data_IF_042225187779
#
_entry.id   IF_042225187779
#
_cell.length_a   1.000
_cell.length_b   1.000
_cell.length_c   1.000
_cell.angle_alpha   90.00
_cell.angle_beta   90.00
_cell.angle_gamma   90.00
#
_symmetry.space_group_name_H-M   'P 1'
#
loop_
_entity.id
_entity.type
_entity.pdbx_description
1 polymer ?
#
# COMPACT_ATOMS: atom_id res chain seq x y z
N UNK A 1 36.25 4.85 39.75
CA UNK A 1 36.02 3.62 38.89
C UNK A 1 34.98 3.54 37.45
N UNK A 2 35.42 4.80 36.62
CA UNK A 2 34.75 5.00 35.36
C UNK A 2 35.37 3.51 34.63
N UNK A 3 34.48 2.63 34.36
CA UNK A 3 34.88 1.79 33.16
C UNK A 3 33.67 0.55 33.49
N UNK A 4 33.10 0.32 32.34
CA UNK A 4 31.77 -0.85 32.39
C UNK A 4 30.42 -0.80 32.58
N UNK A 5 29.98 0.63 31.71
CA UNK A 5 28.45 0.06 31.32
C UNK A 5 28.28 1.11 29.77
N UNK A 6 29.33 1.27 28.74
CA UNK A 6 29.48 0.77 27.41
C UNK A 6 29.47 -0.31 27.30
N UNK A 7 28.71 -0.73 27.10
CA UNK A 7 28.25 -2.49 25.76
C UNK A 7 26.79 -3.01 26.18
N UNK A 8 25.83 -2.26 25.99
CA UNK A 8 24.74 -2.93 25.29
C UNK A 8 24.27 -2.22 23.56
N UNK A 9 25.57 -2.14 22.94
CA UNK A 9 24.99 -2.50 21.25
C UNK A 9 25.09 -3.85 21.31
N UNK A 10 24.60 -4.50 20.21
CA UNK A 10 25.05 -6.04 19.98
C UNK A 10 24.15 -6.66 20.60
N UNK A 11 22.79 -6.50 21.00
CA UNK A 11 22.22 -8.38 20.54
C UNK A 11 21.45 -7.37 19.00
N UNK A 12 22.21 -8.12 17.80
CA UNK A 12 21.02 -7.87 16.80
C UNK A 12 19.52 -8.85 17.41
N UNK A 13 18.49 -7.85 16.99
CA UNK A 13 17.17 -8.50 17.03
C UNK A 13 16.91 -9.05 15.56
N UNK A 14 17.42 -10.28 14.88
CA UNK A 14 16.55 -11.00 14.06
C UNK A 14 15.28 -11.69 13.97
N UNK A 15 14.33 -11.33 15.34
CA UNK A 15 13.61 -11.66 15.55
C UNK A 15 11.86 -10.72 14.91
N UNK A 16 11.21 -11.69 14.17
CA UNK A 16 9.93 -10.82 13.39
C UNK A 16 8.71 -10.20 14.15
N UNK A 17 9.37 -9.32 15.22
CA UNK A 17 8.35 -8.14 15.56
C UNK A 17 7.95 -7.42 14.65
N UNK A 18 6.43 -8.45 14.56
CA UNK A 18 5.20 -7.19 13.19
C UNK A 18 5.20 -6.22 14.21
N UNK A 19 5.43 -4.45 13.67
CA UNK A 19 4.72 -3.98 14.13
C UNK A 19 3.35 -3.52 14.21
N UNK A 20 2.86 -3.29 15.96
CA UNK A 20 1.63 -3.66 16.01
C UNK A 20 0.86 -2.12 15.78
N UNK A 21 1.61 -1.34 15.29
CA UNK A 21 1.52 0.57 14.99
C UNK A 21 0.59 0.40 13.68
N UNK A 22 -0.52 1.09 13.42
CA UNK A 22 -1.25 0.92 12.04
C UNK A 22 -0.58 1.74 11.25
N UNK A 23 0.13 1.49 10.13
CA UNK A 23 0.67 2.05 8.80
C UNK A 23 -0.32 2.24 7.82
N UNK A 24 0.02 3.30 6.81
CA UNK A 24 -0.38 3.60 5.90
C UNK A 24 0.33 3.37 4.39
N UNK A 25 -0.57 2.45 3.49
CA UNK A 25 0.13 2.41 2.18
C UNK A 25 -0.74 3.35 1.39
N UNK A 26 0.32 4.78 1.79
CA UNK A 26 0.20 5.39 0.81
C UNK A 26 0.68 5.52 -0.61
N UNK A 27 1.55 4.85 -1.12
CA UNK A 27 2.51 5.01 -2.51
C UNK A 27 1.84 3.83 -3.14
N UNK A 28 1.53 2.48 -2.96
CA UNK A 28 1.27 1.34 -3.60
C UNK A 28 0.89 0.39 -2.67
N UNK A 29 -0.26 -0.88 -2.62
CA UNK A 29 -0.34 -1.31 -2.27
C UNK A 29 -0.74 -2.73 -3.11
N UNK A 30 -0.22 -3.52 -3.11
CA UNK A 30 -0.06 -4.85 -3.92
C UNK A 30 -0.18 -5.85 -3.07
N UNK A 31 -1.48 -6.94 -3.07
CA UNK A 31 -1.01 -8.40 -2.38
C UNK A 31 0.32 -9.29 -3.04
N UNK A 32 0.54 -9.85 -2.24
CA UNK A 32 1.40 -10.93 -2.96
C UNK A 32 1.31 -12.39 -3.20
N UNK A 33 1.28 -12.18 -4.89
CA UNK A 33 0.58 -13.52 -5.49
C UNK A 33 1.51 -15.07 -5.50
N UNK A 34 3.21 -14.33 -5.41
CA UNK A 34 4.36 -15.32 -5.91
C UNK A 34 5.53 -15.15 -4.27
N UNK A 35 5.81 -14.69 -4.05
CA UNK A 35 6.76 -14.33 -3.25
C UNK A 35 6.17 -14.99 -1.60
N UNK A 36 4.95 -14.52 -0.96
CA UNK A 36 4.54 -14.50 0.35
C UNK A 36 3.28 -14.61 0.06
N UNK A 37 2.41 -15.41 -0.20
CA UNK A 37 0.95 -15.83 0.21
C UNK A 37 0.58 -15.16 1.65
N UNK A 38 -0.55 -14.18 1.38
CA UNK A 38 -1.41 -13.89 2.63
C UNK A 38 -0.74 -13.00 3.47
N UNK A 39 0.28 -12.34 2.10
CA UNK A 39 0.90 -10.35 2.86
C UNK A 39 0.94 -9.73 1.59
N UNK A 40 0.53 -8.72 1.75
CA UNK A 40 0.45 -7.22 1.12
C UNK A 40 1.37 -6.46 1.15
N UNK A 41 2.40 -6.07 0.30
CA UNK A 41 3.62 -4.73 0.23
C UNK A 41 2.68 -3.47 -0.21
N UNK A 42 3.88 -2.71 0.92
CA UNK A 42 3.43 -1.24 0.68
C UNK A 42 4.38 -0.48 0.87
N UNK A 43 4.22 1.26 0.18
CA UNK A 43 5.36 1.82 0.67
C UNK A 43 4.69 3.28 1.00
N UNK A 44 5.10 3.82 1.90
CA UNK A 44 4.78 4.76 2.83
C UNK A 44 5.25 5.87 1.58
N UNK A 45 4.77 7.76 2.28
CA UNK A 45 5.08 8.60 1.21
C UNK A 45 6.41 9.08 1.33
N UNK A 46 7.17 9.25 2.06
CA UNK A 46 8.89 8.85 2.36
C UNK A 46 9.49 8.26 1.66
N UNK A 47 8.57 6.52 0.99
CA UNK A 47 9.49 6.36 0.14
C UNK A 47 9.63 4.62 1.07
N UNK A 48 9.09 4.55 2.24
CA UNK A 48 9.92 3.40 3.38
C UNK A 48 8.87 2.16 2.70
N UNK A 49 9.34 1.07 2.34
CA UNK A 49 8.61 0.02 2.17
C UNK A 49 8.65 -1.05 3.09
N UNK A 50 7.33 -1.54 3.07
CA UNK A 50 6.54 -2.75 4.61
C UNK A 50 5.77 -3.69 4.50
N UNK A 51 5.47 -5.28 4.55
CA UNK A 51 4.79 -6.05 4.09
C UNK A 51 3.43 -6.09 5.56
N UNK A 52 2.47 -6.33 5.46
CA UNK A 52 1.83 -6.51 6.14
C UNK A 52 0.56 -7.68 6.30
N UNK A 53 0.00 -8.73 6.82
CA UNK A 53 -0.84 -9.89 6.47
C UNK A 53 -1.95 -9.28 6.03
N UNK A 54 -2.01 -10.07 4.82
CA UNK A 54 -3.57 -9.07 3.74
C UNK A 54 -4.58 -9.02 4.29
N UNK A 55 -5.31 -9.50 5.88
CA UNK A 55 -6.20 -9.20 6.44
C UNK A 55 -6.21 -8.46 7.44
N UNK A 56 -5.39 -7.71 7.59
CA UNK A 56 -5.26 -6.75 8.39
C UNK A 56 -5.88 -5.20 7.74
N UNK A 57 -5.39 -5.17 6.51
CA UNK A 57 -5.36 -3.87 5.71
C UNK A 57 -7.00 -3.56 5.64
N UNK A 58 -8.26 -3.52 6.60
CA UNK A 58 -9.19 -3.40 6.41
C UNK A 58 -9.85 -4.16 5.25
N UNK A 59 -11.27 -4.38 5.58
CA UNK A 59 -12.03 -5.00 4.56
C UNK A 59 -11.88 -4.95 3.11
N UNK A 60 -11.66 -5.96 2.53
CA UNK A 60 -11.65 -5.63 0.93
C UNK A 60 -13.21 -4.99 0.41
N UNK A 61 -14.28 -4.79 0.39
CA UNK A 61 -15.04 -3.89 0.06
C UNK A 61 -15.07 -2.29 0.37
N UNK A 62 -14.37 -2.18 1.47
CA UNK A 62 -14.18 -0.66 2.15
C UNK A 62 -13.00 -0.13 1.04
N UNK A 63 -12.21 -0.72 0.25
CA UNK A 63 -10.93 -0.76 -0.76
C UNK A 63 -11.95 -0.05 -2.54
N UNK A 64 -12.15 1.36 -1.95
CA UNK A 64 -12.44 1.71 -3.50
C UNK A 64 -12.28 3.33 -3.89
N UNK A 65 -11.92 3.74 -5.10
CA UNK A 65 -12.04 5.07 -5.69
C UNK A 65 -13.43 5.16 -6.70
N UNK A 66 -13.15 6.34 -6.74
CA UNK A 66 -14.79 6.96 -7.55
C UNK A 66 -13.92 7.70 -8.19
N UNK A 67 -15.07 7.89 -9.44
CA UNK A 67 -14.52 9.24 -10.51
C UNK A 67 -13.57 8.85 -11.56
N UNK A 68 -13.07 7.14 -11.69
CA UNK A 68 -11.94 6.56 -12.25
C UNK A 68 -12.26 6.80 -13.73
N UNK A 69 -11.02 6.64 -14.63
CA UNK A 69 -11.57 6.68 -16.28
C UNK A 69 -10.87 5.28 -16.27
N UNK A 70 -11.40 4.24 -17.17
CA UNK A 70 -11.04 2.99 -17.62
C UNK A 70 -9.72 3.10 -18.58
N UNK A 71 -8.28 2.10 -18.41
CA UNK A 71 -7.67 2.38 -19.92
C UNK A 71 -8.03 1.47 -20.95
N UNK A 72 -7.97 2.24 -21.80
CA UNK A 72 -7.64 1.33 -23.00
C UNK A 72 -6.48 0.83 -23.79
N UNK A 73 -6.20 -0.18 -24.24
CA UNK A 73 -5.07 -0.87 -24.77
C UNK A 73 -4.40 -0.22 -25.94
N UNK A 74 -4.91 0.94 -26.66
CA UNK A 74 -4.58 2.54 -27.12
C UNK A 74 -3.64 3.20 -25.99
N UNK A 75 -4.01 2.85 -24.73
CA UNK A 75 -3.57 3.69 -24.01
C UNK A 75 -4.05 4.98 -23.27
N UNK A 76 -5.26 5.22 -24.21
CA UNK A 76 -6.46 6.27 -24.35
C UNK A 76 -7.04 6.29 -22.59
N UNK A 77 -7.39 7.20 -21.92
CA UNK A 77 -8.23 6.87 -21.02
C UNK A 77 -9.52 7.28 -21.20
N UNK A 78 -10.98 6.54 -21.02
CA UNK A 78 -11.86 6.39 -21.19
C UNK A 78 -12.44 7.46 -20.23
N UNK A 79 -14.08 7.75 -20.41
CA UNK A 79 -14.61 8.19 -18.91
C UNK A 79 -14.64 8.45 -17.95
N UNK A 80 -14.07 9.20 -17.18
CA UNK A 80 -13.69 9.85 -15.85
C UNK A 80 -15.49 9.37 -14.85
N UNK A 81 -16.28 8.07 -14.88
CA UNK A 81 -17.39 8.21 -14.27
C UNK A 81 -17.81 6.62 -13.32
N UNK A 82 -16.32 6.15 -13.25
CA UNK A 82 -16.83 5.06 -12.20
C UNK A 82 -16.56 4.78 -11.46
N UNK A 83 -17.11 3.65 -10.53
CA UNK A 83 -15.73 3.44 -9.08
C UNK A 83 -15.50 2.34 -9.57
N UNK A 84 -14.31 1.83 -8.59
CA UNK A 84 -13.44 0.94 -8.74
C UNK A 84 -13.09 0.23 -7.54
N UNK A 85 -13.73 -0.72 -7.06
CA UNK A 85 -13.44 -1.65 -6.18
C UNK A 85 -12.01 -2.01 -6.67
N UNK A 86 -10.45 -1.81 -6.04
CA UNK A 86 -8.95 -2.43 -6.23
C UNK A 86 -8.95 -3.54 -5.35
N UNK A 87 -7.60 -4.53 -6.42
CA UNK A 87 -7.18 -5.53 -5.89
C UNK A 87 -5.75 -4.58 -5.51
N UNK A 88 -5.35 -3.99 -6.48
CA UNK A 88 -3.94 -3.02 -5.69
C UNK A 88 -4.01 -2.00 -6.90
N UNK A 89 -3.32 -0.88 -5.85
CA UNK A 89 -3.13 0.92 -6.63
C UNK A 89 -1.36 1.15 -6.60
N UNK A 90 -1.13 1.90 -7.34
CA UNK A 90 -0.42 2.90 -7.21
C UNK A 90 -0.90 4.08 -7.25
N UNK A 91 0.10 5.18 -6.69
CA UNK A 91 -0.55 6.52 -6.30
C UNK A 91 0.96 7.23 -6.69
N UNK A 92 0.55 8.19 -7.71
CA UNK A 92 1.67 9.32 -7.84
C UNK A 92 0.87 10.58 -7.59
N UNK A 93 0.98 10.84 -6.15
CA UNK A 93 0.43 12.02 -5.83
C UNK A 93 0.78 13.46 -5.83
N UNK A 94 2.14 13.29 -6.63
CA UNK A 94 2.91 14.47 -7.14
C UNK A 94 2.24 14.67 -9.00
N UNK A 95 2.13 14.16 -9.33
CA UNK A 95 0.64 13.86 -10.91
C UNK A 95 -0.63 13.77 -10.58
N UNK A 96 -0.85 13.87 -9.65
CA UNK A 96 -2.30 14.16 -9.37
C UNK A 96 -3.60 13.17 -9.69
N UNK A 97 -2.64 11.73 -9.08
CA UNK A 97 -3.42 10.68 -9.87
C UNK A 97 -3.49 8.83 -8.75
N UNK A 98 -4.24 8.06 -8.74
CA UNK A 98 -3.85 6.66 -8.40
C UNK A 98 -4.19 6.06 -9.83
N UNK A 99 -3.61 5.11 -10.04
CA UNK A 99 -3.95 4.43 -10.76
C UNK A 99 -4.42 2.69 -10.07
N UNK A 100 -5.20 2.33 -10.33
CA UNK A 100 -6.12 1.32 -9.52
C UNK A 100 -6.37 -0.21 -10.57
N UNK A 101 -6.14 -1.20 -10.23
CA UNK A 101 -6.67 -2.48 -10.85
C UNK A 101 -7.60 -3.16 -10.21
N UNK A 102 -8.70 -3.33 -10.64
CA UNK A 102 -9.61 -4.82 -10.30
C UNK A 102 -9.54 -5.61 -10.18
N UNK A 103 -10.60 -6.82 -9.79
CA UNK A 103 -10.22 -8.28 -9.52
C UNK A 103 -10.24 -9.02 -10.66
N UNK A 104 -10.23 -8.05 -11.94
CA UNK A 104 -10.86 -8.55 -13.51
C UNK A 104 -9.33 -8.07 -14.01
N UNK A 105 -8.40 -7.74 -13.55
CA UNK A 105 -7.06 -7.15 -13.90
C UNK A 105 -7.21 -5.95 -14.99
N UNK A 106 -8.26 -5.20 -14.49
CA UNK A 106 -8.52 -3.99 -15.62
C UNK A 106 -8.41 -2.92 -14.59
N UNK A 107 -7.04 -1.95 -15.76
CA UNK A 107 -7.05 -0.74 -14.87
C UNK A 107 -7.64 0.60 -15.11
N UNK A 108 -7.49 1.36 -14.55
CA UNK A 108 -7.97 2.71 -13.92
C UNK A 108 -7.08 3.69 -13.69
N UNK A 109 -7.70 4.49 -14.20
CA UNK A 109 -6.93 6.04 -13.39
C UNK A 109 -7.94 6.90 -12.89
N UNK A 110 -7.90 7.62 -11.47
CA UNK A 110 -8.56 7.82 -10.84
C UNK A 110 -7.83 9.39 -10.20
N UNK A 111 -8.43 10.33 -10.49
CA UNK A 111 -7.95 11.77 -10.23
C UNK A 111 -7.94 11.76 -8.65
N UNK A 112 -6.86 12.50 -7.48
CA UNK A 112 -6.55 12.72 -6.52
C UNK A 112 -7.20 13.71 -5.95
N UNK A 113 -7.84 14.53 -6.78
CA UNK A 113 -8.50 15.87 -6.65
C UNK A 113 -9.66 15.50 -5.19
N UNK A 114 -10.79 14.08 -5.95
CA UNK A 114 -11.65 13.94 -5.25
C UNK A 114 -11.22 13.26 -3.69
N UNK A 115 -12.00 13.85 -2.07
CA UNK A 115 -10.99 13.42 -1.56
C UNK A 115 -11.61 11.64 -0.57
N UNK A 116 -12.68 11.28 -1.33
CA UNK A 116 -12.21 9.99 -1.55
C UNK A 116 -11.28 8.78 -1.99
N UNK A 117 -10.45 9.52 -2.52
CA UNK A 117 -9.46 9.43 -3.63
C UNK A 117 -8.40 9.35 -3.13
N UNK A 118 -7.95 10.09 -1.35
CA UNK A 118 -6.94 10.62 -0.91
C UNK A 118 -7.29 9.36 -0.27
N UNK A 119 -8.11 8.47 0.77
CA UNK A 119 -8.07 7.55 1.60
C UNK A 119 -7.39 6.44 0.81
N UNK A 120 -6.46 5.69 2.09
CA UNK A 120 -5.14 5.07 1.63
C UNK A 120 -5.71 3.75 2.98
N UNK A 121 -5.58 2.43 2.27
CA UNK A 121 -5.66 1.19 2.77
C UNK A 121 -4.98 1.42 4.39
N UNK A 122 -5.25 1.53 5.74
CA UNK A 122 -4.48 1.38 7.05
C UNK A 122 -4.47 0.07 7.21
N UNK A 123 -3.47 -0.65 7.17
CA UNK A 123 -2.66 -2.11 7.83
C UNK A 123 -2.49 -1.92 9.50
N UNK A 124 -2.45 -2.84 10.25
CA UNK A 124 -1.74 -3.76 11.17
C UNK A 124 -0.39 -4.86 11.16
N UNK A 125 0.00 -5.03 12.18
CA UNK A 125 0.49 -6.14 11.97
C UNK A 125 1.55 -6.35 10.79
N UNK A 126 2.36 -5.08 10.54
CA UNK A 126 2.98 -5.10 9.21
C UNK A 126 4.76 -5.25 10.18
N UNK A 127 5.58 -5.66 8.92
CA UNK A 127 7.02 -6.23 9.01
C UNK A 127 8.14 -4.92 8.13
N UNK A 128 8.35 -3.97 8.87
CA UNK A 128 9.24 -3.07 8.09
C UNK A 128 10.05 -2.90 7.27
N UNK A 129 10.67 -4.55 7.59
CA UNK A 129 12.24 -4.86 6.55
C UNK A 129 12.52 -5.44 5.18
N UNK A 130 11.20 -4.97 5.06
CA UNK A 130 11.94 -4.98 3.31
C UNK A 130 12.49 -3.86 2.77
N UNK A 131 13.68 -4.24 2.50
CA UNK A 131 15.07 -3.40 2.08
C UNK A 131 15.98 -4.42 1.92
#
# INVERSE_FOLDING_TARGET
MLLVLAIIALVAFPSGLLASSIQVCTQYFTPSSTLNPGFTYCKTADGSNFKCVSNTCGEAKSRYFVNCGRYYPDGNIGRFNKTVYYKFFFADDAGGYVDATDSHDVKFRCGTSHPQNKIRPRCTSCDPRIG
#
